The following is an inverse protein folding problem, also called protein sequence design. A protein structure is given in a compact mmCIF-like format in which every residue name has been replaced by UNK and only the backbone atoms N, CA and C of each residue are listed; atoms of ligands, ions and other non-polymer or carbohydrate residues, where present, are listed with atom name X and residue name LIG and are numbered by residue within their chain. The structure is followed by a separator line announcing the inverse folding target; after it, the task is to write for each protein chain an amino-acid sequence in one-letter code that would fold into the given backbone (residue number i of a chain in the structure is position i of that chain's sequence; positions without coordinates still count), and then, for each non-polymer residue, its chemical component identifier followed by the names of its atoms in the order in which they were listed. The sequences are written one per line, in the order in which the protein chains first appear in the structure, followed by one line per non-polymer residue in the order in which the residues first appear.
data_IF_691547579324
#
_entry.id   IF_691547579324
#
_cell.length_a   1.000
_cell.length_b   1.000
_cell.length_c   1.000
_cell.angle_alpha   90.00
_cell.angle_beta   90.00
_cell.angle_gamma   90.00
#
_symmetry.space_group_name_H-M   'P 1'
#
loop_
_entity.id
_entity.type
_entity.pdbx_description
1 polymer ?
#
# COMPACT_ATOMS: atom_id res chain seq x y z
N UNK A 1 1.00 4.65 -19.61
CA UNK A 1 0.36 3.74 -18.89
C UNK A 1 0.02 2.31 -19.49
N UNK A 2 0.65 1.33 -18.42
CA UNK A 2 -0.06 0.00 -18.94
C UNK A 2 -1.31 -0.75 -18.32
N UNK A 3 -1.49 -1.77 -19.47
CA UNK A 3 -2.80 -1.91 -18.53
C UNK A 3 -2.66 -3.34 -19.01
N UNK A 4 -2.97 -4.05 -18.07
CA UNK A 4 -3.15 -5.63 -17.83
C UNK A 4 -4.19 -6.09 -17.39
N UNK A 5 -4.63 -7.17 -18.04
CA UNK A 5 -6.20 -7.79 -17.18
C UNK A 5 -6.12 -8.25 -15.76
N UNK A 6 -4.71 -8.82 -15.54
CA UNK A 6 -5.08 -9.51 -13.72
C UNK A 6 -3.14 -8.74 -13.51
N UNK A 7 -3.31 -8.24 -12.52
CA UNK A 7 -1.47 -8.17 -11.72
C UNK A 7 -0.74 -8.37 -12.23
N UNK A 8 -0.57 -9.63 -12.75
CA UNK A 8 0.45 -10.91 -13.26
C UNK A 8 1.08 -10.22 -14.48
N UNK A 9 0.11 -10.13 -15.63
CA UNK A 9 0.13 -8.85 -16.79
C UNK A 9 0.66 -7.94 -16.22
N UNK A 10 0.31 -6.95 -15.72
CA UNK A 10 1.14 -5.96 -15.03
C UNK A 10 2.36 -5.57 -14.93
N UNK A 11 2.61 -6.80 -14.21
CA UNK A 11 3.74 -7.04 -13.47
C UNK A 11 5.15 -7.58 -14.51
N UNK A 12 4.94 -8.25 -15.17
CA UNK A 12 5.60 -8.62 -16.53
C UNK A 12 5.96 -7.91 -17.44
N UNK A 13 4.82 -6.77 -17.91
CA UNK A 13 5.10 -5.96 -18.76
C UNK A 13 6.01 -4.64 -17.88
N UNK A 14 5.66 -4.72 -16.53
CA UNK A 14 6.22 -3.69 -15.83
C UNK A 14 7.83 -3.96 -15.70
N UNK A 15 8.28 -5.30 -16.00
CA UNK A 15 10.13 -6.03 -15.78
C UNK A 15 10.46 -5.62 -16.84
N UNK A 16 9.60 -6.10 -17.77
CA UNK A 16 9.91 -5.52 -19.85
C UNK A 16 10.41 -4.46 -19.92
N UNK A 17 9.56 -3.63 -19.12
CA UNK A 17 9.74 -2.16 -19.21
C UNK A 17 10.70 -1.80 -18.71
N UNK A 18 10.66 -2.10 -17.84
CA UNK A 18 12.45 -1.59 -16.72
C UNK A 18 13.43 -2.03 -17.29
N UNK A 19 13.59 -3.22 -17.89
CA UNK A 19 14.90 -4.04 -18.67
C UNK A 19 15.14 -2.88 -19.87
N UNK A 20 14.39 -2.26 -20.13
CA UNK A 20 14.71 -0.90 -21.13
C UNK A 20 14.89 0.64 -20.51
N UNK A 21 14.76 0.37 -19.54
CA UNK A 21 15.01 1.84 -18.42
C UNK A 21 16.27 1.95 -18.47
N UNK A 22 16.49 3.49 -18.10
CA UNK A 22 17.78 4.16 -18.39
C UNK A 22 18.86 3.48 -16.35
N UNK A 23 19.76 3.63 -16.76
CA UNK A 23 21.05 3.45 -14.96
C UNK A 23 20.50 5.04 -14.30
N UNK A 24 20.69 4.81 -13.45
CA UNK A 24 20.66 5.72 -12.34
C UNK A 24 21.68 5.36 -11.08
N UNK A 25 21.97 6.34 -11.08
CA UNK A 25 23.09 6.05 -9.69
C UNK A 25 22.44 6.83 -8.29
N UNK A 26 22.33 5.59 -7.59
CA UNK A 26 21.87 6.16 -6.39
C UNK A 26 23.10 5.88 -5.10
N UNK A 27 22.73 6.41 -3.56
CA UNK A 27 24.14 6.42 -2.61
C UNK A 27 23.87 5.07 -2.19
N UNK A 28 22.78 4.34 -2.64
CA UNK A 28 22.86 2.51 -1.75
C UNK A 28 23.65 1.48 -3.72
N UNK A 29 23.98 2.30 -4.87
CA UNK A 29 24.18 1.34 -6.23
C UNK A 29 23.74 2.15 -7.19
N UNK A 30 24.09 1.37 -8.03
CA UNK A 30 23.46 1.69 -9.53
C UNK A 30 22.02 0.75 -9.70
N UNK A 31 21.02 1.44 -10.09
CA UNK A 31 19.43 0.98 -10.18
C UNK A 31 19.38 1.30 -11.64
N UNK A 32 18.25 0.70 -12.28
CA UNK A 32 16.93 0.78 -13.65
C UNK A 32 15.71 1.61 -12.42
N UNK A 33 15.41 2.46 -13.23
CA UNK A 33 14.66 3.58 -12.70
C UNK A 33 13.14 4.08 -13.53
N UNK A 34 12.31 4.04 -13.83
CA UNK A 34 11.52 4.36 -14.72
C UNK A 34 10.38 5.40 -13.40
N UNK A 35 10.31 6.58 -14.03
CA UNK A 35 9.89 7.85 -13.48
C UNK A 35 8.34 8.18 -14.02
N UNK A 36 7.32 8.71 -13.28
CA UNK A 36 6.00 9.04 -13.94
C UNK A 36 5.14 8.18 -14.35
N UNK A 37 5.27 6.89 -14.28
CA UNK A 37 5.02 5.29 -14.46
C UNK A 37 3.38 4.78 -13.57
N UNK A 38 2.50 4.62 -14.57
CA UNK A 38 1.10 4.24 -14.11
C UNK A 38 0.57 2.71 -15.35
N UNK A 39 0.16 2.08 -14.10
CA UNK A 39 -0.75 0.79 -14.63
C UNK A 39 -1.77 0.98 -14.16
N UNK A 40 -2.92 0.34 -14.86
CA UNK A 40 -4.26 -0.52 -14.68
C UNK A 40 -4.41 -1.70 -14.52
N UNK A 41 -5.06 -2.51 -13.81
CA UNK A 41 -5.28 -3.99 -13.81
C UNK A 41 -6.85 -3.61 -13.79
N UNK A 42 -7.20 -4.34 -15.66
CA UNK A 42 -9.22 -4.49 -15.64
C UNK A 42 -9.87 -5.50 -14.19
N UNK A 43 -9.18 -6.55 -14.59
CA UNK A 43 -9.78 -7.34 -13.65
C UNK A 43 -8.93 -7.67 -12.80
N UNK A 44 -8.96 -6.82 -11.72
CA UNK A 44 -8.43 -7.15 -9.90
C UNK A 44 -8.75 -8.79 -9.61
N UNK A 45 -9.91 -9.15 -10.04
CA UNK A 45 -10.32 -10.75 -9.34
C UNK A 45 -9.67 -11.85 -10.01
N UNK A 46 -9.44 -11.55 -11.40
CA UNK A 46 -8.73 -12.50 -12.16
C UNK A 46 -7.35 -13.36 -11.81
N UNK A 47 -6.68 -12.51 -10.86
CA UNK A 47 -5.15 -13.39 -10.05
C UNK A 47 -5.11 -12.29 -8.87
N UNK A 48 -5.44 -12.55 -7.89
CA UNK A 48 -4.82 -11.72 -6.23
C UNK A 48 -3.62 -11.76 -6.17
N UNK A 49 -2.88 -12.27 -6.57
CA UNK A 49 -1.41 -12.26 -6.12
C UNK A 49 -0.71 -12.90 -7.56
N UNK A 50 0.87 -11.82 -7.53
CA UNK A 50 1.37 -12.14 -9.04
C UNK A 50 1.96 -13.69 -8.77
N UNK A 51 2.05 -14.55 -9.95
CA UNK A 51 1.96 -15.86 -10.11
C UNK A 51 4.00 -15.43 -11.73
N UNK A 52 4.67 -15.56 -11.00
CA UNK A 52 5.57 -15.63 -12.10
C UNK A 52 6.61 -16.50 -12.00
N UNK A 53 7.22 -17.67 -12.69
CA UNK A 53 8.02 -18.07 -13.33
C UNK A 53 9.30 -18.13 -12.70
N UNK A 54 9.75 -16.25 -13.19
CA UNK A 54 11.03 -16.49 -12.31
C UNK A 54 11.19 -15.62 -11.18
N UNK A 55 9.91 -15.55 -10.57
CA UNK A 55 10.48 -15.09 -8.92
C UNK A 55 9.06 -15.75 -8.15
N UNK A 56 9.33 -16.48 -7.10
CA UNK A 56 8.74 -17.06 -6.38
C UNK A 56 8.75 -16.19 -4.53
N UNK A 57 7.04 -16.22 -4.79
CA UNK A 57 6.87 -15.13 -4.04
C UNK A 57 6.37 -16.27 -2.51
N UNK A 58 6.46 -15.53 -1.52
CA UNK A 58 5.91 -16.40 -0.16
C UNK A 58 4.55 -16.30 0.44
N UNK A 59 3.51 -17.09 -0.27
CA UNK A 59 2.47 -16.33 -0.02
C UNK A 59 2.31 -16.41 1.48
N UNK A 60 3.09 -17.10 2.30
CA UNK A 60 2.29 -17.07 3.77
C UNK A 60 2.98 -16.45 4.06
N UNK A 61 4.11 -15.57 3.89
CA UNK A 61 4.87 -14.15 4.01
C UNK A 61 3.37 -12.88 4.18
N UNK A 62 2.88 -13.34 2.53
CA UNK A 62 2.05 -11.98 1.93
C UNK A 62 1.13 -12.17 2.76
N UNK A 63 0.29 -13.38 2.96
CA UNK A 63 -1.16 -13.46 4.15
C UNK A 63 -1.21 -12.88 5.02
N UNK A 64 0.31 -13.50 5.52
CA UNK A 64 0.40 -13.11 7.06
C UNK A 64 0.74 -11.48 7.58
N UNK A 65 1.18 -10.68 6.67
CA UNK A 65 1.53 -9.49 6.33
C UNK A 65 -0.01 -8.62 6.14
N UNK A 66 -0.72 -9.29 5.52
CA UNK A 66 -2.42 -8.47 5.02
C UNK A 66 -2.83 -9.03 6.50
N UNK A 67 -2.92 -10.00 7.02
CA UNK A 67 -3.58 -9.65 8.15
C UNK A 67 -3.35 -9.07 9.37
N UNK A 68 -2.17 -9.04 9.13
CA UNK A 68 -1.54 -8.39 10.46
C UNK A 68 -1.98 -6.99 10.04
N UNK A 69 -1.47 -6.48 8.76
CA UNK A 69 -2.48 -4.86 8.70
C UNK A 69 -4.08 -4.70 9.17
N UNK A 70 -5.24 -5.99 8.71
CA UNK A 70 -6.07 -6.00 9.03
C UNK A 70 -6.57 -5.88 10.40
N UNK A 71 -5.95 -6.26 11.26
CA UNK A 71 -5.80 -6.60 12.96
C UNK A 71 -5.72 -5.12 13.15
N UNK A 72 -4.36 -4.43 12.38
CA UNK A 72 -4.49 -3.01 12.66
C UNK A 72 -3.96 -2.53 14.36
N UNK A 73 -2.71 -3.88 14.48
CA UNK A 73 -2.44 -3.89 16.15
C UNK A 73 -0.73 -4.03 15.84
N UNK A 74 0.28 -2.75 15.75
CA UNK A 74 1.81 -2.74 15.94
C UNK A 74 2.72 -3.64 16.59
N UNK A 75 2.24 -4.95 17.12
CA UNK A 75 2.83 -5.65 17.95
C UNK A 75 3.88 -6.60 16.70
N UNK A 76 4.97 -6.82 17.63
CA UNK A 76 6.11 -7.49 16.40
C UNK A 76 5.56 -8.86 16.56
N UNK A 77 4.85 -9.66 17.54
CA UNK A 77 4.76 -10.93 17.95
C UNK A 77 2.85 -11.25 17.25
N UNK A 78 2.47 -10.55 15.97
CA UNK A 78 1.51 -10.53 15.03
C UNK A 78 2.53 -11.05 14.41
N UNK A 79 3.48 -10.44 13.60
CA UNK A 79 4.58 -10.49 12.17
C UNK A 79 5.56 -11.34 12.51
N UNK A 80 6.39 -11.44 13.26
CA UNK A 80 7.75 -11.98 13.05
C UNK A 80 7.48 -13.52 13.07
N UNK A 81 6.38 -14.00 13.06
CA UNK A 81 6.43 -15.60 12.52
C UNK A 81 6.33 -15.59 11.30
N UNK A 82 6.08 -14.99 10.49
CA UNK A 82 5.88 -14.87 9.10
C UNK A 82 6.97 -14.39 8.24
N UNK A 83 7.84 -13.23 9.02
CA UNK A 83 8.90 -13.02 8.64
C UNK A 83 10.17 -11.95 9.39
N UNK A 84 11.14 -12.91 9.28
CA UNK A 84 12.23 -11.83 10.36
C UNK A 84 12.82 -11.00 10.69
N UNK A 85 12.26 -10.23 9.00
CA UNK A 85 12.44 -9.38 8.59
C UNK A 85 12.20 -7.89 9.65
N UNK A 86 11.15 -7.75 10.12
CA UNK A 86 9.91 -6.89 11.00
C UNK A 86 10.94 -6.62 12.38
N UNK A 87 11.79 -8.13 12.98
CA UNK A 87 12.43 -7.84 13.97
C UNK A 87 13.75 -6.84 14.32
N UNK A 88 14.19 -5.92 12.97
CA UNK A 88 15.27 -5.19 12.81
C UNK A 88 14.39 -3.64 12.25
N UNK A 89 12.78 -3.63 12.72
CA UNK A 89 12.00 -2.40 12.66
C UNK A 89 11.37 -2.20 13.80
N UNK A 90 11.39 -3.04 14.78
CA UNK A 90 11.20 -2.93 15.95
C UNK A 90 11.71 -1.64 16.68
N UNK A 91 10.65 -1.33 17.95
CA UNK A 91 11.07 -0.15 18.37
C UNK A 91 11.43 -0.52 19.89
N UNK A 92 11.70 0.01 20.98
CA UNK A 92 12.13 -0.54 22.58
C UNK A 92 10.73 -0.96 22.95
N UNK A 93 9.63 -0.26 22.22
CA UNK A 93 8.49 -1.08 22.93
C UNK A 93 7.78 -2.53 22.44
N UNK A 94 8.60 -2.92 21.46
CA UNK A 94 8.02 -4.17 20.63
C UNK A 94 7.04 -3.62 19.88
N UNK A 95 6.73 -2.42 19.15
CA UNK A 95 6.09 -1.94 18.15
C UNK A 95 6.90 -2.00 16.86
N UNK A 96 6.00 -2.15 15.80
CA UNK A 96 6.65 -1.84 14.66
C UNK A 96 6.05 -0.36 13.72
N UNK A 97 6.58 0.55 13.29
CA UNK A 97 5.84 1.83 13.25
C UNK A 97 5.40 1.88 11.47
N UNK A 98 5.54 0.90 10.75
CA UNK A 98 5.37 0.41 9.61
C UNK A 98 4.15 -0.06 9.23
N UNK A 99 3.34 -0.68 10.56
CA UNK A 99 1.96 -1.27 10.16
C UNK A 99 0.71 0.00 9.83
N UNK A 100 0.83 0.19 8.43
CA UNK A 100 -0.43 0.48 7.92
C UNK A 100 -1.73 0.80 8.30
N UNK A 101 -1.88 -0.93 8.69
CA UNK A 101 -3.49 -0.98 9.07
C UNK A 101 -3.78 -0.62 10.54
N UNK A 102 -2.72 0.08 11.46
CA UNK A 102 -2.85 0.53 12.50
C UNK A 102 -3.92 2.30 12.28
N UNK A 103 -2.25 2.82 11.10
CA UNK A 103 -3.29 4.66 10.68
C UNK A 103 -4.58 4.43 9.22
N UNK A 104 -5.20 3.41 9.02
CA UNK A 104 -6.41 3.05 8.87
C UNK A 104 -7.15 2.60 9.59
N UNK A 105 -7.66 2.00 10.33
CA UNK A 105 -8.04 1.02 11.19
C UNK A 105 -8.05 1.68 12.71
N UNK A 106 -7.44 2.04 12.83
CA UNK A 106 -7.06 2.74 14.43
C UNK A 106 -7.08 4.00 14.80
N UNK A 107 -5.85 4.77 13.95
CA UNK A 107 -5.84 6.21 14.06
C UNK A 107 -7.23 6.82 13.98
N UNK A 108 -7.30 8.07 14.88
CA UNK A 108 -8.90 9.28 14.74
C UNK A 108 -8.14 9.90 13.82
N UNK A 109 -8.78 10.63 12.53
CA UNK A 109 -8.85 11.97 12.40
C UNK A 109 -8.98 12.98 13.02
N UNK A 110 -7.62 13.86 13.30
CA UNK A 110 -7.46 14.72 14.02
C UNK A 110 -8.21 16.34 13.26
N UNK A 111 -9.68 15.73 12.90
CA UNK A 111 -10.22 17.51 12.58
C UNK A 111 -11.52 16.87 13.44
N UNK A 112 -12.10 18.38 13.92
CA UNK A 112 -13.15 18.46 14.85
C UNK A 112 -14.36 18.51 14.56
N UNK A 113 -14.62 18.10 13.13
CA UNK A 113 -16.23 17.38 12.76
C UNK A 113 -16.12 15.92 12.71
N UNK A 114 -14.66 15.50 12.77
CA UNK A 114 -14.77 14.05 12.05
C UNK A 114 -14.08 13.07 13.80
N UNK A 115 -13.97 13.74 14.49
CA UNK A 115 -13.07 13.36 15.82
C UNK A 115 -13.83 11.86 16.14
N UNK A 116 -13.58 11.10 16.34
CA UNK A 116 -13.83 9.55 16.68
C UNK A 116 -14.31 8.58 15.82
N UNK A 117 -13.58 9.23 14.28
CA UNK A 117 -13.72 8.35 13.04
C UNK A 117 -12.51 7.99 12.80
N UNK A 118 -12.30 6.66 12.27
CA UNK A 118 -11.03 6.49 11.68
C UNK A 118 -11.01 6.40 9.85
N UNK A 119 -9.92 6.62 9.19
CA UNK A 119 -10.43 6.75 7.79
C UNK A 119 -11.05 5.81 7.17
N UNK A 120 -10.79 4.89 7.51
CA UNK A 120 -11.56 3.16 7.19
C UNK A 120 -13.40 3.72 7.05
N UNK A 121 -13.94 3.69 8.71
CA UNK A 121 -14.82 4.29 8.56
C UNK A 121 -15.48 5.90 8.12
N UNK A 122 -14.49 6.71 7.76
CA UNK A 122 -15.02 7.90 6.94
C UNK A 122 -15.14 7.56 5.62
N UNK A 123 -14.24 6.67 4.78
CA UNK A 123 -15.05 6.61 3.47
C UNK A 123 -15.79 5.54 3.48
N UNK A 124 -15.93 4.53 4.37
CA UNK A 124 -17.08 3.47 4.17
C UNK A 124 -18.57 4.46 4.36
N UNK A 125 -18.47 5.06 5.33
CA UNK A 125 -19.70 6.03 5.89
C UNK A 125 -19.92 7.12 4.43
N UNK A 126 -18.68 7.75 3.57
CA UNK A 126 -18.60 8.73 2.85
C UNK A 126 -19.64 7.93 1.40
N UNK A 127 -19.02 6.69 0.94
CA UNK A 127 -19.29 5.75 0.03
C UNK A 127 -20.88 5.07 0.28
N UNK A 128 -21.37 5.35 1.32
CA UNK A 128 -22.73 4.74 1.72
C UNK A 128 -23.68 5.72 1.75
N UNK A 129 -22.97 7.00 1.58
CA UNK A 129 -23.90 8.15 1.47
C UNK A 129 -24.05 8.47 0.26
N UNK A 130 -23.15 8.86 -0.42
CA UNK A 130 -22.39 8.79 -1.80
C UNK A 130 -21.48 8.18 -2.52
N UNK A 131 -22.13 7.00 -3.53
CA UNK A 131 -21.41 6.21 -3.92
C UNK A 131 -20.14 6.84 -5.10
N UNK A 132 -20.26 8.46 -5.56
CA UNK A 132 -19.53 9.13 -6.45
C UNK A 132 -18.34 9.80 -5.85
N UNK A 133 -18.55 10.08 -4.38
CA UNK A 133 -17.76 10.78 -3.85
C UNK A 133 -16.28 10.76 -4.18
N UNK A 134 -16.10 11.60 -4.48
CA UNK A 134 -14.25 12.30 -4.66
C UNK A 134 -13.48 12.25 -3.62
N UNK A 135 -14.20 12.32 -2.27
CA UNK A 135 -13.87 12.55 -1.10
C UNK A 135 -13.66 11.31 -0.14
N UNK A 136 -13.85 10.16 -0.58
CA UNK A 136 -13.63 8.78 -0.02
C UNK A 136 -12.24 8.46 -0.16
N UNK A 137 -11.14 8.96 0.60
CA UNK A 137 -9.99 8.63 0.25
C UNK A 137 -9.28 8.46 1.69
N UNK A 138 -8.20 7.22 1.84
CA UNK A 138 -7.52 7.33 3.05
C UNK A 138 -5.75 7.88 2.68
N UNK A 139 -5.10 7.80 3.38
CA UNK A 139 -3.62 8.33 3.62
C UNK A 139 -3.03 7.15 4.68
N UNK A 140 -1.78 7.19 4.23
CA UNK A 140 -0.41 6.44 4.64
C UNK A 140 0.36 7.88 5.15
N UNK A 141 0.93 8.27 4.37
CA UNK A 141 1.45 9.65 4.55
C UNK A 141 0.90 10.61 5.88
N UNK A 142 0.36 10.03 6.80
CA UNK A 142 0.03 11.44 8.11
C UNK A 142 1.36 11.64 8.42
N UNK A 143 1.31 13.02 8.89
CA UNK A 143 2.22 14.31 9.05
C UNK A 143 2.40 13.65 11.25
N UNK A 144 2.97 12.48 11.86
CA UNK A 144 2.72 11.83 12.55
C UNK A 144 4.22 11.81 13.63
N UNK A 145 4.29 12.38 14.83
CA UNK A 145 4.89 12.63 15.52
C UNK A 145 6.20 11.40 15.50
N UNK A 146 5.62 9.70 14.86
CA UNK A 146 6.28 8.97 14.95
C UNK A 146 7.11 9.02 13.17
N UNK A 147 7.18 10.59 12.33
CA UNK A 147 8.03 10.48 11.79
C UNK A 147 9.11 10.31 11.46
N UNK A 148 9.89 10.79 12.41
CA UNK A 148 11.40 10.62 12.55
C UNK A 148 11.78 9.22 12.99
N UNK A 149 11.14 8.45 12.93
CA UNK A 149 11.28 6.89 14.07
C UNK A 149 10.43 5.83 12.94
N UNK A 150 10.34 6.13 11.71
CA UNK A 150 10.40 5.37 10.80
C UNK A 150 11.49 4.96 10.07
N UNK A 151 12.13 4.03 10.17
CA UNK A 151 13.46 3.56 9.49
C UNK A 151 12.75 3.00 8.22
N UNK A 152 11.52 2.76 7.48
CA UNK A 152 11.23 2.47 6.19
C UNK A 152 10.61 3.82 5.40
N UNK A 153 10.71 4.92 6.13
CA UNK A 153 10.29 6.22 5.45
C UNK A 153 10.46 6.39 3.52
N UNK A 154 11.54 5.52 3.30
CA UNK A 154 11.90 5.63 1.74
C UNK A 154 11.22 4.58 0.76
N UNK A 155 10.72 4.06 1.47
CA UNK A 155 9.66 2.84 0.61
C UNK A 155 8.58 2.94 0.05
N UNK A 156 7.67 3.97 0.43
CA UNK A 156 6.39 3.97 0.47
C UNK A 156 5.77 4.89 1.15
N UNK A 157 5.74 6.44 -0.11
CA UNK A 157 5.36 7.66 0.26
C UNK A 157 5.51 8.56 -1.08
N UNK A 158 4.34 9.31 -1.65
CA UNK A 158 3.53 9.89 -1.18
C UNK A 158 2.09 9.48 -1.55
N UNK A 159 0.71 9.20 -1.05
CA UNK A 159 -0.56 9.37 -1.33
C UNK A 159 -1.15 7.77 -2.04
N UNK A 160 -0.85 6.67 -0.99
CA UNK A 160 -1.87 5.41 -1.22
C UNK A 160 -3.34 6.48 -1.01
N UNK A 161 -3.90 6.88 -1.87
CA UNK A 161 -5.31 7.87 -2.15
C UNK A 161 -5.88 6.65 -2.67
N UNK A 162 -6.55 5.42 -2.43
CA UNK A 162 -7.34 4.73 -2.98
C UNK A 162 -8.61 5.57 -3.03
N UNK A 163 -8.68 5.88 -4.20
CA UNK A 163 -10.16 6.72 -4.35
C UNK A 163 -10.69 5.25 -5.34
N UNK A 164 -11.86 5.00 -4.07
CA UNK A 164 -12.53 3.96 -4.74
C UNK A 164 -13.70 4.55 -5.60
N UNK A 165 -13.46 4.25 -6.61
CA UNK A 165 -14.94 4.73 -8.03
C UNK A 165 -15.66 3.63 -8.17
N UNK A 166 -16.79 3.99 -7.90
CA UNK A 166 -18.03 2.71 -7.72
C UNK A 166 -18.86 3.43 -9.15
N UNK A 167 -18.48 3.21 -10.37
CA UNK A 167 -19.34 3.11 -11.37
C UNK A 167 -19.94 1.99 -11.74
N UNK A 168 -21.31 1.78 -12.49
CA UNK A 168 -21.51 0.53 -13.46
C UNK A 168 -20.71 -0.05 -14.38
N UNK A 169 -18.89 0.33 -14.03
CA UNK A 169 -18.10 -0.56 -14.68
C UNK A 169 -17.06 -0.48 -13.94
N UNK A 170 -15.61 -1.12 -14.41
CA UNK A 170 -14.92 -2.02 -12.99
C UNK A 170 -14.43 -0.94 -11.93
N UNK A 171 -13.65 -1.63 -10.79
CA UNK A 171 -13.41 -0.59 -9.67
C UNK A 171 -11.99 -0.22 -10.25
N UNK A 172 -12.16 1.04 -10.45
CA UNK A 172 -10.23 1.55 -10.87
C UNK A 172 -10.00 2.17 -9.41
N UNK A 173 -8.85 1.48 -9.00
CA UNK A 173 -7.86 2.08 -7.82
C UNK A 173 -6.70 3.22 -8.78
N UNK A 174 -7.18 4.27 -8.25
CA UNK A 174 -6.39 4.94 -8.90
C UNK A 174 -4.63 4.88 -7.50
N UNK A 175 -3.71 4.18 -8.63
CA UNK A 175 -2.72 4.63 -7.71
C UNK A 175 -1.75 5.76 -8.59
N UNK A 176 -1.58 7.04 -7.70
CA UNK A 176 -1.26 7.98 -8.30
C UNK A 176 0.45 8.23 -7.47
N UNK A 177 1.49 7.69 -7.95
CA UNK A 177 3.01 7.75 -7.17
C UNK A 177 3.16 9.16 -8.05
N UNK A 178 3.32 10.38 -6.89
CA UNK A 178 4.15 11.56 -7.45
C UNK A 178 5.71 11.76 -6.89
#
# INVERSE_FOLDING_TARGET
MIIGNNITDVYEETLDQLGKAREQKSQFGDTLEIINYSCCIKDPRAARFIFTENRKHSLKYIIGELVWYFSGEPWITRIQNYSKFWNHLVNEEGHVNSNYGFKIFKKQIPIDDLRHKTQFNFVVDELRRNKDSRRAVMFLNLLDEDYPQMHTTRCLCPILATTPFISNTPLIYLLKIL
#
